data_IF_984600474383
#
_entry.id   IF_984600474383
#
_cell.length_a   1.000
_cell.length_b   1.000
_cell.length_c   1.000
_cell.angle_alpha   90.00
_cell.angle_beta   90.00
_cell.angle_gamma   90.00
#
_symmetry.space_group_name_H-M   'P 1'
#
loop_
_entity.id
_entity.type
_entity.pdbx_description
1 polymer ?
#
# COMPACT_ATOMS: atom_id res chain seq x y z
N UNK A 1 -9.16 19.36 -39.34
CA UNK A 1 -10.18 19.39 -38.12
C UNK A 1 -10.87 18.01 -38.11
N UNK A 2 -10.59 17.02 -38.50
CA UNK A 2 -10.76 15.62 -38.23
C UNK A 2 -9.85 14.83 -37.49
N UNK A 3 -8.22 15.11 -37.48
CA UNK A 3 -7.44 14.52 -37.17
C UNK A 3 -7.52 14.49 -35.51
N UNK A 4 -7.57 15.73 -35.16
CA UNK A 4 -7.35 16.54 -33.78
C UNK A 4 -8.36 15.81 -33.25
N UNK A 5 -9.89 15.48 -33.66
CA UNK A 5 -10.67 14.70 -32.49
C UNK A 5 -10.46 13.74 -32.62
N UNK A 6 -9.81 12.74 -33.25
CA UNK A 6 -9.31 11.54 -33.37
C UNK A 6 -8.30 11.23 -32.01
N UNK A 7 -7.44 11.90 -32.28
CA UNK A 7 -6.48 11.99 -31.49
C UNK A 7 -7.29 12.32 -29.80
N UNK A 8 -8.33 13.47 -29.82
CA UNK A 8 -8.86 13.66 -28.54
C UNK A 8 -9.40 12.67 -28.08
N UNK A 9 -9.99 11.31 -28.58
CA UNK A 9 -10.86 10.78 -28.58
C UNK A 9 -10.31 9.19 -28.00
N UNK A 10 -8.48 9.13 -28.82
CA UNK A 10 -8.04 8.13 -28.85
C UNK A 10 -7.79 8.51 -26.95
N UNK A 11 -6.91 9.78 -26.79
CA UNK A 11 -6.87 9.87 -25.18
C UNK A 11 -7.50 9.90 -23.98
N UNK A 12 -8.85 10.53 -24.64
CA UNK A 12 -9.82 9.97 -23.40
C UNK A 12 -10.40 8.64 -23.40
N UNK A 13 -10.36 7.93 -24.09
CA UNK A 13 -10.29 6.06 -23.72
C UNK A 13 -9.12 5.60 -23.41
N UNK A 14 -8.23 6.07 -23.80
CA UNK A 14 -6.59 5.84 -22.82
C UNK A 14 -6.83 5.99 -21.40
N UNK A 15 -7.74 7.46 -21.23
CA UNK A 15 -7.28 8.11 -20.04
C UNK A 15 -8.93 7.02 -18.90
N UNK A 16 -9.45 6.31 -19.76
CA UNK A 16 -10.90 5.83 -19.14
C UNK A 16 -10.41 4.32 -18.72
N UNK A 17 -9.35 3.61 -19.56
CA UNK A 17 -8.95 2.76 -19.50
C UNK A 17 -7.33 2.78 -17.88
N UNK A 18 -7.01 3.60 -17.84
CA UNK A 18 -6.28 3.78 -16.96
C UNK A 18 -6.37 4.24 -15.66
N UNK A 19 -8.11 4.57 -15.51
CA UNK A 19 -8.35 5.13 -14.02
C UNK A 19 -9.27 3.85 -14.05
N UNK A 20 -9.53 2.61 -14.74
CA UNK A 20 -10.13 1.68 -14.30
C UNK A 20 -9.01 0.28 -13.57
N UNK A 21 -7.68 0.67 -14.09
CA UNK A 21 -6.25 0.30 -13.42
C UNK A 21 -5.82 0.66 -12.05
N UNK A 22 -6.26 1.81 -11.60
CA UNK A 22 -6.09 2.17 -10.77
C UNK A 22 -6.41 1.62 -9.46
N UNK A 23 -7.64 0.58 -9.62
CA UNK A 23 -8.33 -0.18 -8.54
C UNK A 23 -6.79 -1.28 -8.66
N UNK A 24 -6.07 -1.84 -8.46
CA UNK A 24 -4.88 -2.89 -8.14
C UNK A 24 -5.08 -3.15 -6.77
N UNK A 25 -5.47 -4.26 -7.07
CA UNK A 25 -5.99 -5.39 -5.44
C UNK A 25 -4.69 -5.36 -4.75
N UNK A 26 -3.71 -5.53 -5.42
CA UNK A 26 -1.98 -5.63 -4.93
C UNK A 26 -1.53 -4.31 -4.08
N UNK A 27 -2.33 -3.04 -4.30
CA UNK A 27 -2.07 -1.40 -3.63
C UNK A 27 -2.91 -1.74 -2.42
N UNK A 28 -4.16 -2.54 -2.72
CA UNK A 28 -5.11 -2.43 -1.58
C UNK A 28 -4.75 -3.62 -0.78
N UNK A 29 -3.76 -4.50 -0.62
CA UNK A 29 -3.07 -5.51 -0.23
C UNK A 29 -2.24 -4.74 0.81
N UNK A 30 -0.84 -3.67 -0.15
CA UNK A 30 -0.31 -3.30 0.69
C UNK A 30 -0.22 -1.79 1.59
N UNK A 31 -1.19 -1.39 1.04
CA UNK A 31 -2.25 -0.20 2.41
C UNK A 31 -2.71 -0.63 3.81
N UNK A 32 -3.44 -1.82 3.65
CA UNK A 32 -4.11 -3.02 4.77
C UNK A 32 -2.91 -3.23 5.55
N UNK A 33 -1.77 -4.39 4.51
CA UNK A 33 -0.49 -4.22 5.34
C UNK A 33 0.09 -3.24 6.33
N UNK A 34 0.12 -2.04 5.56
CA UNK A 34 0.84 -1.12 6.32
C UNK A 34 0.19 -0.53 7.61
N UNK A 35 -1.38 -0.35 6.86
CA UNK A 35 -2.27 -0.34 8.27
C UNK A 35 -1.93 -0.78 9.84
N UNK A 36 -2.23 -2.58 9.40
CA UNK A 36 -1.59 -3.75 10.34
C UNK A 36 -0.26 -3.13 11.29
N UNK A 37 0.87 -3.06 10.19
CA UNK A 37 2.35 -1.79 10.39
C UNK A 37 2.15 -1.23 12.08
N UNK A 38 1.22 -0.54 11.50
CA UNK A 38 0.65 0.88 12.23
C UNK A 38 -0.09 0.19 13.49
N UNK A 39 -0.86 -0.51 13.30
CA UNK A 39 -1.18 -0.97 14.82
C UNK A 39 -0.07 -1.61 16.00
N UNK A 40 0.39 -2.42 15.41
CA UNK A 40 1.42 -2.91 15.83
C UNK A 40 2.54 -2.48 16.18
N UNK A 41 3.01 -1.36 15.81
CA UNK A 41 3.65 -0.21 16.16
C UNK A 41 3.37 0.51 17.42
N UNK A 42 2.53 0.82 17.36
CA UNK A 42 0.69 1.55 18.22
C UNK A 42 0.94 0.65 19.49
N UNK A 43 0.81 -0.77 19.61
CA UNK A 43 0.44 -1.94 20.49
C UNK A 43 1.75 -1.57 21.11
N UNK A 44 3.18 -1.91 20.48
CA UNK A 44 4.28 -2.31 20.80
C UNK A 44 5.16 -0.92 21.98
N UNK A 45 4.29 0.21 21.20
CA UNK A 45 4.69 1.11 22.01
C UNK A 45 4.04 1.14 23.18
N UNK A 46 2.60 1.11 23.39
CA UNK A 46 2.05 0.85 24.95
C UNK A 46 2.31 0.16 25.68
N UNK A 47 2.67 -1.22 24.98
CA UNK A 47 3.59 -2.20 25.82
C UNK A 47 5.06 -1.79 26.45
N UNK A 48 5.63 -0.88 26.04
CA UNK A 48 6.97 -0.31 26.32
C UNK A 48 6.27 0.63 27.51
N UNK A 49 5.70 1.39 27.68
CA UNK A 49 4.83 2.17 28.51
C UNK A 49 4.51 1.49 29.59
N UNK A 50 3.74 0.32 29.75
CA UNK A 50 3.45 -0.79 30.81
C UNK A 50 4.44 -1.89 31.28
N UNK A 51 6.05 -1.44 30.79
CA UNK A 51 7.07 -1.90 31.56
C UNK A 51 7.38 -3.38 30.62
N UNK A 52 6.30 -3.69 30.28
CA UNK A 52 6.82 -5.26 29.25
C UNK A 52 7.22 -5.19 27.72
N UNK A 53 8.59 -5.28 28.08
CA UNK A 53 9.59 -5.09 27.24
C UNK A 53 9.67 -6.34 26.26
N UNK A 54 9.52 -7.83 27.08
CA UNK A 54 9.44 -9.02 25.65
C UNK A 54 8.12 -9.01 25.22
N UNK A 55 6.93 -8.96 25.22
CA UNK A 55 5.95 -9.02 24.26
C UNK A 55 5.83 -7.22 23.23
N UNK A 56 6.45 -6.45 24.11
CA UNK A 56 7.00 -5.18 22.72
C UNK A 56 8.06 -5.41 21.72
N UNK A 57 9.20 -6.37 22.15
CA UNK A 57 9.74 -6.23 20.93
C UNK A 57 9.11 -7.25 19.98
N UNK A 58 8.27 -8.30 20.41
CA UNK A 58 7.34 -9.19 19.37
C UNK A 58 6.67 -8.35 18.62
N UNK A 59 6.07 -7.50 19.10
CA UNK A 59 5.11 -6.22 18.62
C UNK A 59 5.57 -5.57 17.36
N UNK A 60 7.26 -4.87 17.83
CA UNK A 60 7.64 -4.14 16.72
C UNK A 60 8.40 -4.61 15.80
N UNK A 61 9.05 -6.07 16.21
CA UNK A 61 8.98 -7.43 14.83
C UNK A 61 8.19 -7.68 14.17
N UNK A 62 6.89 -7.77 14.28
CA UNK A 62 6.22 -8.24 13.68
C UNK A 62 5.66 -6.70 12.62
N UNK A 63 5.78 -5.46 13.47
CA UNK A 63 5.68 -4.02 12.53
C UNK A 63 6.31 -4.06 11.29
N UNK A 64 7.71 -4.68 11.82
CA UNK A 64 8.65 -4.79 10.58
C UNK A 64 8.33 -5.81 9.58
N UNK A 65 8.10 -6.23 9.68
CA UNK A 65 7.67 -8.09 9.06
C UNK A 65 6.88 -7.00 7.99
N UNK A 66 5.63 -7.35 8.59
CA UNK A 66 4.54 -6.18 7.96
C UNK A 66 4.76 -4.85 7.07
N UNK A 67 5.47 -3.93 7.31
CA UNK A 67 6.49 -2.95 6.75
C UNK A 67 6.73 -3.57 5.27
N UNK A 68 7.62 -4.31 5.95
CA UNK A 68 8.77 -5.15 4.26
C UNK A 68 7.65 -5.69 3.56
N UNK A 69 6.31 -6.50 4.04
CA UNK A 69 5.23 -6.93 3.17
C UNK A 69 4.73 -5.88 2.37
N UNK A 70 4.24 -4.76 2.85
CA UNK A 70 3.63 -3.81 2.30
C UNK A 70 4.41 -3.09 1.07
N UNK A 71 5.73 -3.09 1.43
CA UNK A 71 7.03 -2.40 0.34
C UNK A 71 7.08 -3.36 -0.55
N UNK A 72 6.79 -4.69 -0.26
CA UNK A 72 6.93 -5.26 -1.27
C UNK A 72 5.68 -5.58 -2.32
N UNK A 73 4.55 -5.30 -1.75
CA UNK A 73 3.30 -4.98 -2.29
C UNK A 73 3.20 -4.07 -3.23
N UNK A 74 3.26 -2.51 -3.16
CA UNK A 74 4.01 -1.84 -3.49
C UNK A 74 4.55 -1.61 -4.92
N UNK A 75 5.94 -1.99 -4.23
CA UNK A 75 6.75 -2.42 -4.91
C UNK A 75 6.62 -3.30 -6.42
N UNK A 76 6.25 -4.61 -6.14
CA UNK A 76 5.34 -5.39 -7.41
C UNK A 76 3.97 -4.53 -7.57
N UNK A 77 3.27 -3.88 -7.05
CA UNK A 77 2.21 -2.73 -8.09
C UNK A 77 2.98 -2.10 -8.67
N UNK A 78 3.97 -1.34 -8.58
CA UNK A 78 4.86 -0.26 -9.54
C UNK A 78 5.70 -1.33 -10.74
N UNK A 79 5.97 -2.58 -10.59
CA UNK A 79 7.10 -2.72 -11.62
C UNK A 79 4.94 -3.79 -13.05
N UNK A 80 4.26 -3.85 -12.42
CA UNK A 80 3.56 -4.31 -13.12
C UNK A 80 2.57 -3.31 -14.30
#
# INVERSE_FOLDING_TARGET
VGLLRKIHDLLDRAQRQQRQQDFSVLRLFGALFQMFAFVAVLWGLISLFNEEAAPATARFTLACFLQLAAIGAFAADRIR
#
